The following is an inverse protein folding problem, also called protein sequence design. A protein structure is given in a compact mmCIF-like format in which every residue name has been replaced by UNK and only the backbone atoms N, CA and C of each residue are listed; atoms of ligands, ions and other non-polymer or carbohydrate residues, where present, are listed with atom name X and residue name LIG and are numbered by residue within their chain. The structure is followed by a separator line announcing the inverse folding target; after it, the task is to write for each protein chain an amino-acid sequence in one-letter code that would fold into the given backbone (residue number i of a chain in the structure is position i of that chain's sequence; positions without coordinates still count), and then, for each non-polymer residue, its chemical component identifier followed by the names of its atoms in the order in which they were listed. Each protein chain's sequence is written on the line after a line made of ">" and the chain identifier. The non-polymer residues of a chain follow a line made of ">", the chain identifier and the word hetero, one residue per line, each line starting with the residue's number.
data_IF_232991120138
#
_entry.id   IF_232991120138
#
_cell.length_a   1.000
_cell.length_b   1.000
_cell.length_c   1.000
_cell.angle_alpha   90.00
_cell.angle_beta   90.00
_cell.angle_gamma   90.00
#
_symmetry.space_group_name_H-M   'P 1'
#
loop_
_entity.id
_entity.type
_entity.pdbx_description
1 polymer ?
#
# COMPACT_ATOMS: atom_id res chain seq x y z
N UNK A 1 6.09 -21.54 17.91
CA UNK A 1 6.18 -20.80 16.81
C UNK A 1 5.27 -21.01 15.66
N UNK A 2 4.97 -19.17 15.62
CA UNK A 2 3.28 -18.95 15.11
C UNK A 2 4.00 -18.40 13.62
N UNK A 3 4.01 -18.74 13.11
CA UNK A 3 4.08 -18.24 11.06
C UNK A 3 2.56 -17.47 11.19
N UNK A 4 2.96 -16.24 11.11
CA UNK A 4 1.49 -15.71 10.67
C UNK A 4 1.65 -14.71 9.18
N UNK A 5 1.26 -15.10 8.13
CA UNK A 5 1.11 -14.66 7.14
C UNK A 5 0.22 -13.09 6.80
N UNK A 6 0.46 -11.94 6.13
CA UNK A 6 -0.47 -11.15 5.43
C UNK A 6 -0.79 -11.41 4.06
N UNK A 7 -1.90 -11.19 3.58
CA UNK A 7 -2.70 -10.96 2.24
C UNK A 7 -3.42 -10.19 1.95
N UNK A 8 -3.54 -9.52 0.83
CA UNK A 8 -4.25 -8.16 0.49
C UNK A 8 -5.89 -8.00 0.94
N UNK A 9 -6.09 -6.71 1.00
CA UNK A 9 -7.39 -5.89 0.95
C UNK A 9 -8.69 -6.79 1.64
N UNK A 10 -8.32 -7.95 2.18
CA UNK A 10 -9.59 -9.03 2.82
C UNK A 10 -10.12 -9.05 4.69
N UNK A 11 -8.32 -8.69 5.39
CA UNK A 11 -8.28 -8.67 6.18
C UNK A 11 -8.08 -7.48 7.30
N UNK A 12 -9.12 -6.90 7.65
CA UNK A 12 -8.85 -5.60 8.10
C UNK A 12 -8.05 -5.94 9.73
N UNK A 13 -7.86 -6.92 9.91
CA UNK A 13 -6.90 -7.41 11.15
C UNK A 13 -5.41 -7.71 11.06
N UNK A 14 -4.19 -6.96 11.86
CA UNK A 14 -2.80 -7.19 11.36
C UNK A 14 -1.91 -7.52 13.05
N UNK A 15 -1.20 -7.95 13.37
CA UNK A 15 -0.38 -8.08 14.02
C UNK A 15 0.99 -7.33 14.38
N UNK A 16 1.15 -6.56 15.62
CA UNK A 16 2.46 -6.05 15.71
C UNK A 16 3.03 -6.31 17.11
N UNK A 17 4.21 -7.53 16.82
CA UNK A 17 4.69 -8.01 18.36
C UNK A 17 3.45 -8.83 18.66
N UNK A 18 3.01 -9.07 19.90
CA UNK A 18 1.89 -9.46 20.63
C UNK A 18 0.61 -9.20 20.09
N UNK A 19 0.64 -7.70 19.63
CA UNK A 19 -0.89 -7.36 20.04
C UNK A 19 -1.39 -7.30 18.33
N UNK A 20 -2.93 -7.49 18.51
CA UNK A 20 -3.79 -7.68 17.77
C UNK A 20 -4.31 -5.79 17.01
N UNK A 21 -4.09 -5.40 15.97
CA UNK A 21 -5.07 -4.32 15.15
C UNK A 21 -5.53 -4.69 14.25
N UNK A 22 -6.90 -4.10 14.35
CA UNK A 22 -7.83 -3.60 13.60
C UNK A 22 -8.01 -2.40 12.95
N UNK A 23 -8.69 -2.43 11.57
CA UNK A 23 -9.07 -0.71 11.17
C UNK A 23 -10.87 -1.32 10.10
N UNK A 24 -11.41 -0.40 10.15
CA UNK A 24 -12.66 -0.72 9.29
C UNK A 24 -12.60 0.06 8.35
N UNK A 25 -12.37 -0.10 6.92
CA UNK A 25 -12.70 0.35 5.54
C UNK A 25 -13.77 2.10 5.25
N UNK A 26 -14.42 2.28 6.47
CA UNK A 26 -15.21 3.52 6.72
C UNK A 26 -14.79 4.06 8.38
N UNK A 27 -14.23 3.49 8.84
CA UNK A 27 -13.31 4.40 10.33
C UNK A 27 -12.41 5.26 10.18
N UNK A 28 -12.58 5.79 10.82
CA UNK A 28 -11.44 7.03 11.01
C UNK A 28 -10.21 6.97 12.20
N UNK A 29 -9.88 5.76 11.65
CA UNK A 29 -8.63 5.06 12.10
C UNK A 29 -8.55 3.81 12.53
N UNK A 30 -7.43 3.40 13.27
CA UNK A 30 -6.99 1.84 13.55
C UNK A 30 -7.00 2.12 15.12
N UNK A 31 -7.56 0.53 15.50
CA UNK A 31 -7.64 0.36 16.97
C UNK A 31 -6.72 -0.92 17.28
N UNK A 32 -6.39 -1.25 18.33
CA UNK A 32 -5.58 -1.93 19.28
C UNK A 32 -7.06 -2.80 19.60
N UNK A 33 -6.94 -3.97 19.21
CA UNK A 33 -7.61 -5.28 19.88
C UNK A 33 -6.67 -5.44 21.49
N UNK A 34 -7.17 -5.63 22.73
CA UNK A 34 -7.15 -6.65 23.84
C UNK A 34 -7.92 -7.62 24.68
N UNK A 35 -7.95 -8.31 25.10
CA UNK A 35 -8.22 -9.63 25.99
C UNK A 35 -9.91 -8.96 25.80
N UNK A 36 -10.41 -8.30 26.16
CA UNK A 36 -11.73 -7.61 26.83
C UNK A 36 -11.89 -6.15 26.31
N UNK A 37 -11.38 -5.47 25.15
CA UNK A 37 -11.44 -4.28 25.05
C UNK A 37 -10.91 -3.73 23.52
N UNK A 38 -11.47 -2.70 22.70
CA UNK A 38 -10.71 -2.01 21.74
C UNK A 38 -10.84 -0.49 21.91
N UNK A 39 -9.53 -0.23 22.02
CA UNK A 39 -8.88 1.00 21.96
C UNK A 39 -8.31 1.31 21.09
N UNK A 40 -8.51 3.26 20.85
CA UNK A 40 -7.77 3.72 19.92
C UNK A 40 -6.47 3.94 19.37
N UNK A 41 -5.84 3.65 18.57
CA UNK A 41 -4.46 3.53 18.53
C UNK A 41 -3.77 4.68 17.68
N UNK A 42 -4.51 4.86 16.40
CA UNK A 42 -4.53 5.76 15.35
C UNK A 42 -5.56 6.54 14.57
N UNK A 43 -5.99 7.48 14.60
CA UNK A 43 -7.09 8.29 14.44
C UNK A 43 -6.55 9.52 13.40
N UNK A 44 -7.90 9.30 12.21
CA UNK A 44 -7.77 10.05 10.84
C UNK A 44 -7.95 11.15 10.98
N UNK A 45 -7.63 12.33 11.59
CA UNK A 45 -8.17 13.87 11.60
C UNK A 45 -8.75 13.74 10.69
N UNK A 46 -10.47 14.20 11.41
CA UNK A 46 -11.15 14.80 10.54
C UNK A 46 -11.29 15.98 9.82
N UNK A 47 -11.10 16.28 8.07
CA UNK A 47 -10.76 16.88 7.45
C UNK A 47 -11.94 16.88 6.37
N UNK A 48 -11.52 18.35 5.49
CA UNK A 48 -12.20 18.24 4.00
C UNK A 48 -12.31 16.94 3.09
N UNK A 49 -11.25 16.44 3.14
CA UNK A 49 -11.45 14.66 3.13
C UNK A 49 -12.09 13.40 3.35
N UNK A 50 -12.44 13.43 5.04
CA UNK A 50 -13.06 12.55 5.46
C UNK A 50 -14.58 12.37 4.92
N UNK A 51 -14.66 11.10 4.56
CA UNK A 51 -16.19 10.43 4.28
C UNK A 51 -17.27 10.40 5.20
N UNK A 52 -18.12 11.43 4.88
CA UNK A 52 -19.53 11.91 5.68
C UNK A 52 -20.49 10.96 6.22
N UNK A 53 -20.50 10.98 7.01
CA UNK A 53 -21.15 9.44 7.81
C UNK A 53 -22.51 9.85 7.44
N UNK A 54 -23.15 10.79 7.14
CA UNK A 54 -24.57 10.95 6.58
C UNK A 54 -24.27 10.33 4.77
N UNK A 55 -23.22 10.18 4.01
CA UNK A 55 -22.95 9.81 3.07
C UNK A 55 -22.80 8.08 3.68
N UNK A 56 -22.72 7.64 4.17
CA UNK A 56 -21.95 6.82 4.98
C UNK A 56 -23.35 5.56 5.28
N UNK A 57 -24.28 6.08 5.88
CA UNK A 57 -25.22 5.68 6.46
C UNK A 57 -26.66 5.72 5.67
N UNK A 58 -26.59 6.62 4.84
CA UNK A 58 -28.03 7.01 4.12
C UNK A 58 -28.99 5.65 3.39
N UNK A 59 -29.99 5.42 4.13
CA UNK A 59 -31.08 4.41 3.62
C UNK A 59 -31.48 4.54 2.45
N UNK A 60 -31.39 5.48 1.60
CA UNK A 60 -31.58 5.21 0.65
C UNK A 60 -30.62 4.74 -0.36
N UNK A 61 -29.89 4.35 -0.07
CA UNK A 61 -28.34 3.62 -0.74
C UNK A 61 -28.56 2.47 -1.26
N UNK A 62 -28.95 2.24 -2.35
CA UNK A 62 -28.69 1.12 -2.93
C UNK A 62 -26.97 0.99 -3.19
N UNK A 63 -26.77 -0.86 -3.41
CA UNK A 63 -25.71 -1.25 -3.50
C UNK A 63 -24.58 0.13 -4.66
N UNK A 64 -25.36 -0.05 -5.36
CA UNK A 64 -24.64 0.69 -6.95
C UNK A 64 -24.37 2.09 -6.46
N UNK A 65 -25.54 2.40 -6.08
CA UNK A 65 -25.90 4.13 -5.68
C UNK A 65 -24.75 4.28 -4.62
N UNK A 66 -24.36 3.26 -3.73
CA UNK A 66 -22.96 3.34 -3.00
C UNK A 66 -21.59 3.74 -3.52
N UNK A 67 -22.10 2.74 -4.40
CA UNK A 67 -20.34 2.41 -5.39
C UNK A 67 -20.39 3.71 -5.98
N UNK A 68 -21.40 4.28 -6.85
CA UNK A 68 -21.17 5.25 -7.29
C UNK A 68 -20.87 7.00 -6.51
N UNK A 69 -21.59 6.87 -5.12
CA UNK A 69 -20.77 8.13 -4.41
C UNK A 69 -19.81 7.83 -4.22
N UNK A 70 -19.13 6.68 -3.73
CA UNK A 70 -17.68 6.45 -3.41
C UNK A 70 -16.62 6.66 -4.47
N UNK A 71 -17.15 6.27 -5.59
CA UNK A 71 -16.19 6.19 -6.82
C UNK A 71 -15.98 7.78 -7.19
N UNK A 72 -17.53 8.66 -6.81
CA UNK A 72 -17.57 10.08 -7.90
C UNK A 72 -17.38 10.88 -6.88
N UNK A 73 -17.64 10.84 -5.20
CA UNK A 73 -17.07 11.54 -4.02
C UNK A 73 -16.08 12.31 -4.04
N UNK A 74 -15.96 14.08 -3.48
CA UNK A 74 -14.61 14.28 -3.23
C UNK A 74 -14.12 13.48 -1.80
N UNK A 75 -14.33 12.59 -1.64
CA UNK A 75 -13.68 12.02 -0.14
C UNK A 75 -13.32 11.19 -0.52
N UNK A 76 -12.02 10.58 0.57
CA UNK A 76 -11.73 9.39 0.72
C UNK A 76 -12.37 8.65 1.45
N UNK A 77 -12.90 7.74 1.05
CA UNK A 77 -13.46 6.77 1.22
C UNK A 77 -13.01 5.47 1.84
N UNK A 78 -11.73 4.83 1.82
CA UNK A 78 -10.97 3.84 2.30
C UNK A 78 -9.86 3.96 2.37
N UNK A 79 -8.79 4.09 3.70
CA UNK A 79 -7.77 3.23 3.35
C UNK A 79 -7.82 1.84 3.39
N UNK A 80 -6.43 1.15 2.29
CA UNK A 80 -6.59 -0.17 2.10
C UNK A 80 -5.29 -0.73 2.19
N UNK A 81 -4.92 -2.00 2.49
CA UNK A 81 -3.82 -2.56 2.15
C UNK A 81 -2.56 -1.33 3.06
N UNK A 82 -2.97 -1.58 4.32
CA UNK A 82 -2.44 -1.20 5.86
C UNK A 82 -1.23 -1.78 6.09
N UNK A 83 -0.32 -1.22 6.11
CA UNK A 83 0.82 -2.33 6.44
C UNK A 83 1.91 -0.98 8.04
N UNK A 84 2.26 -1.58 8.89
CA UNK A 84 2.79 -1.31 10.00
C UNK A 84 4.32 -1.53 10.35
N UNK A 85 5.13 -0.96 9.49
CA UNK A 85 6.64 -1.23 10.02
C UNK A 85 7.13 -1.00 11.64
N UNK A 86 8.47 -0.80 11.38
CA UNK A 86 9.06 0.19 12.69
C UNK A 86 8.77 1.54 12.87
N UNK A 87 9.44 2.34 11.78
CA UNK A 87 8.81 3.61 12.15
C UNK A 87 7.44 4.28 11.05
N UNK A 88 7.13 3.68 10.14
CA UNK A 88 6.30 4.48 9.10
C UNK A 88 5.28 3.39 9.28
N UNK A 89 3.56 4.11 9.27
CA UNK A 89 2.14 3.00 9.23
C UNK A 89 1.82 3.43 7.52
N UNK A 90 1.59 2.71 6.53
CA UNK A 90 1.40 2.91 5.15
C UNK A 90 0.14 2.33 5.07
N UNK A 91 -0.34 3.12 3.69
CA UNK A 91 -1.75 2.17 3.32
C UNK A 91 -1.93 3.18 2.20
N UNK A 92 -2.95 2.43 1.00
CA UNK A 92 -3.27 2.99 -0.12
C UNK A 92 -4.57 3.49 -0.04
N UNK A 93 -5.28 4.40 -0.80
CA UNK A 93 -6.79 4.83 -0.78
C UNK A 93 -6.57 5.28 -2.18
N UNK A 94 -7.81 6.15 -2.89
CA UNK A 94 -8.55 6.11 -3.61
C UNK A 94 -8.78 7.39 -3.78
N UNK A 95 -8.96 8.09 -4.72
CA UNK A 95 -9.29 9.62 -4.11
C UNK A 95 -9.52 10.39 -5.95
N UNK A 96 -10.98 10.94 -5.87
CA UNK A 96 -11.02 11.26 -7.49
C UNK A 96 -10.93 10.07 -8.42
N UNK A 97 -10.58 8.79 -8.40
CA UNK A 97 -10.72 7.78 -9.29
C UNK A 97 -9.20 7.62 -9.59
N UNK A 98 -8.46 8.24 -8.51
CA UNK A 98 -6.63 7.72 -8.88
C UNK A 98 -6.32 7.36 -7.31
N UNK A 99 -4.93 6.58 -7.43
CA UNK A 99 -4.22 6.00 -6.31
C UNK A 99 -3.53 6.39 -5.80
N UNK A 100 -3.56 6.58 -4.34
CA UNK A 100 -2.65 7.63 -3.15
C UNK A 100 -2.13 6.55 -2.40
N UNK A 101 -0.91 7.07 -2.49
CA UNK A 101 0.28 6.01 -0.98
C UNK A 101 0.17 7.14 -0.48
N UNK A 102 -0.48 6.57 1.05
CA UNK A 102 -0.41 7.13 2.23
C UNK A 102 0.85 6.40 2.98
N UNK A 103 1.72 7.41 4.05
CA UNK A 103 2.89 7.07 4.55
C UNK A 103 2.39 8.16 5.74
N UNK A 104 2.38 7.41 7.15
CA UNK A 104 2.60 8.11 8.52
C UNK A 104 3.57 7.75 9.04
N UNK A 105 4.15 8.61 9.16
CA UNK A 105 6.04 8.77 10.16
C UNK A 105 5.64 8.42 11.81
N UNK A 106 5.44 7.50 12.57
CA UNK A 106 5.37 7.43 14.17
C UNK A 106 6.19 8.29 14.65
N UNK A 107 6.85 8.52 14.28
CA UNK A 107 8.34 9.60 14.94
C UNK A 107 7.18 10.87 15.88
N UNK A 108 6.82 11.28 14.69
CA UNK A 108 6.18 12.94 14.64
C UNK A 108 4.74 12.78 14.61
N UNK A 109 4.31 11.81 13.85
CA UNK A 109 2.71 11.35 13.36
C UNK A 109 2.34 12.75 11.82
N UNK A 110 3.69 12.79 11.22
CA UNK A 110 3.11 13.82 10.22
C UNK A 110 2.83 12.69 9.08
N UNK A 111 2.47 12.95 8.45
CA UNK A 111 1.45 12.51 7.06
C UNK A 111 1.91 12.75 5.70
N UNK A 112 1.98 12.14 5.15
CA UNK A 112 2.01 12.73 3.64
C UNK A 112 1.94 11.35 2.44
N UNK A 113 0.68 12.06 1.66
CA UNK A 113 0.39 11.21 0.28
C UNK A 113 0.77 11.48 -0.84
N UNK A 114 1.35 10.30 -1.43
CA UNK A 114 1.77 9.86 -3.06
C UNK A 114 0.59 9.90 -3.78
N UNK A 115 1.00 10.09 -4.86
CA UNK A 115 0.26 10.04 -6.44
C UNK A 115 1.18 9.11 -7.29
N UNK A 116 2.74 9.75 -7.09
CA UNK A 116 3.93 9.31 -7.96
C UNK A 116 4.94 9.65 -7.19
N UNK A 117 5.55 8.59 -7.33
CA UNK A 117 7.56 8.14 -6.67
C UNK A 117 8.07 7.66 -7.48
N UNK A 118 9.37 8.84 -7.32
CA UNK A 118 10.64 8.54 -7.87
C UNK A 118 11.15 7.47 -7.57
N UNK A 119 11.04 6.10 -8.68
CA UNK A 119 11.60 5.12 -8.68
C UNK A 119 13.02 5.40 -9.14
N UNK A 120 14.25 5.25 -8.06
CA UNK A 120 16.11 5.04 -8.07
C UNK A 120 16.58 3.80 -8.25
N UNK A 121 15.51 2.81 -7.96
CA UNK A 121 16.27 1.47 -8.30
C UNK A 121 16.02 0.42 -9.54
N UNK A 122 14.73 0.43 -10.03
CA UNK A 122 14.67 -0.15 -11.32
C UNK A 122 14.50 0.61 -12.57
N UNK A 123 13.82 1.98 -12.97
CA UNK A 123 13.68 2.63 -13.90
C UNK A 123 14.12 3.78 -13.93
N UNK A 124 14.87 4.57 -12.93
CA UNK A 124 15.49 5.74 -12.10
C UNK A 124 14.37 7.25 -12.91
N UNK A 125 13.27 7.12 -12.55
CA UNK A 125 12.31 8.03 -13.52
C UNK A 125 10.91 8.20 -12.34
N UNK A 126 10.29 9.08 -12.63
CA UNK A 126 9.04 9.04 -11.81
C UNK A 126 8.44 8.58 -12.26
N UNK A 127 7.13 7.99 -11.81
CA UNK A 127 5.69 6.67 -12.02
C UNK A 127 4.87 6.54 -11.21
N UNK A 128 3.57 5.84 -10.99
CA UNK A 128 2.79 6.23 -10.51
C UNK A 128 2.84 5.61 -8.95
N UNK A 129 2.02 5.60 -8.14
CA UNK A 129 2.16 4.43 -7.15
C UNK A 129 1.88 3.08 -7.65
N UNK A 130 2.17 1.54 -7.03
CA UNK A 130 2.19 0.38 -7.57
C UNK A 130 1.50 0.39 -8.77
N UNK A 131 2.42 1.26 -9.93
CA UNK A 131 2.69 0.66 -11.08
C UNK A 131 2.77 -0.92 -12.20
N UNK A 132 4.03 -1.19 -11.20
CA UNK A 132 4.63 -2.53 -11.20
C UNK A 132 5.22 -2.88 -10.21
N UNK A 133 5.37 -2.61 -8.83
CA UNK A 133 6.18 -2.88 -7.74
C UNK A 133 5.02 -2.94 -6.83
N UNK A 134 4.64 -3.98 -6.09
CA UNK A 134 3.49 -3.62 -5.06
C UNK A 134 3.82 -4.24 -3.75
N UNK A 135 3.15 -3.64 -2.75
CA UNK A 135 3.35 -4.36 -1.67
C UNK A 135 3.03 -5.08 -0.88
N UNK A 136 3.75 -6.12 -0.38
CA UNK A 136 3.28 -7.50 -0.18
C UNK A 136 3.15 -7.79 1.29
N UNK A 137 4.18 -7.28 2.11
CA UNK A 137 4.36 -7.54 3.58
C UNK A 137 5.28 -6.38 4.24
N UNK A 138 5.07 -6.42 5.51
CA UNK A 138 5.97 -5.74 5.96
C UNK A 138 6.92 -6.40 7.49
N UNK A 139 8.07 -6.29 8.00
CA UNK A 139 8.36 -6.82 8.66
C UNK A 139 9.25 -6.45 9.55
N UNK A 140 8.79 -6.03 10.83
CA UNK A 140 10.14 -4.87 11.68
C UNK A 140 10.18 -3.34 11.18
N UNK A 141 11.46 -3.33 10.26
CA UNK A 141 11.87 -2.29 9.50
C UNK A 141 11.52 -2.75 7.94
N UNK A 142 11.62 -3.86 7.39
CA UNK A 142 11.62 -4.36 6.10
C UNK A 142 10.34 -3.99 5.53
N UNK A 143 10.18 -3.63 4.25
CA UNK A 143 9.29 -3.78 3.60
C UNK A 143 9.30 -4.79 2.03
N UNK A 144 8.32 -5.43 1.81
CA UNK A 144 8.61 -6.85 1.03
C UNK A 144 7.53 -5.42 0.07
N UNK A 145 8.67 -5.84 -1.45
CA UNK A 145 7.34 -6.19 -2.58
C UNK A 145 7.84 -6.57 -3.53
N UNK A 146 7.04 -7.02 -4.07
CA UNK A 146 6.68 -8.11 -5.50
C UNK A 146 6.68 -7.47 -6.77
N UNK A 147 7.24 -7.65 -7.51
CA UNK A 147 7.42 -7.30 -8.81
C UNK A 147 7.47 -9.02 -9.65
N UNK A 148 6.27 -8.72 -9.98
CA UNK A 148 5.78 -9.63 -11.73
C UNK A 148 6.75 -9.82 -12.56
N UNK A 149 7.33 -11.30 -13.24
CA UNK A 149 8.01 -11.42 -14.13
C UNK A 149 7.30 -10.35 -15.52
N UNK A 150 6.22 -10.77 -15.66
CA UNK A 150 5.75 -10.18 -16.73
C UNK A 150 6.21 -8.38 -16.77
N UNK A 151 5.93 -8.02 -15.18
CA UNK A 151 6.32 -6.58 -15.54
C UNK A 151 7.67 -6.13 -15.71
N UNK A 152 8.81 -7.37 -15.45
CA UNK A 152 10.13 -7.05 -14.94
C UNK A 152 10.19 -7.49 -16.63
N UNK A 153 10.01 -8.07 -17.69
CA UNK A 153 10.36 -8.65 -19.01
C UNK A 153 10.07 -7.22 -19.44
N UNK A 154 8.69 -7.01 -19.58
CA UNK A 154 8.27 -5.36 -20.05
C UNK A 154 9.68 -4.45 -20.01
N UNK A 155 9.86 -4.18 -18.49
CA UNK A 155 10.82 -2.72 -18.51
C UNK A 155 12.09 -3.35 -19.19
N UNK A 156 12.21 -4.59 -19.16
CA UNK A 156 13.61 -4.95 -19.38
C UNK A 156 13.58 -4.19 -21.06
N UNK A 157 12.57 -5.07 -21.73
CA UNK A 157 12.64 -4.83 -23.37
C UNK A 157 12.54 -3.50 -23.67
N UNK A 158 11.57 -2.73 -22.77
CA UNK A 158 11.54 -1.34 -22.89
C UNK A 158 12.82 -0.66 -23.12
N UNK A 159 13.96 -0.53 -22.23
CA UNK A 159 15.35 -0.47 -21.63
C UNK A 159 15.74 -0.84 -22.72
N UNK A 160 15.85 -2.17 -23.57
CA UNK A 160 16.89 -2.86 -24.30
C UNK A 160 16.65 -2.00 -25.48
N UNK A 161 15.33 -1.66 -25.89
CA UNK A 161 15.01 -0.90 -27.10
C UNK A 161 14.90 0.65 -27.20
N UNK A 162 14.97 1.37 -26.48
CA UNK A 162 15.33 2.88 -26.11
C UNK A 162 16.65 3.08 -25.75
N UNK A 163 17.70 2.15 -25.52
CA UNK A 163 19.10 1.85 -25.41
C UNK A 163 19.29 3.06 -24.54
N UNK A 164 18.30 3.30 -23.44
CA UNK A 164 18.34 3.27 -22.03
C UNK A 164 19.88 2.37 -21.12
N UNK A 165 20.36 2.68 -20.41
CA UNK A 165 21.03 2.13 -19.56
C UNK A 165 20.49 0.57 -19.32
N UNK A 166 20.61 -0.74 -19.68
CA UNK A 166 19.89 -1.76 -19.32
C UNK A 166 20.16 -2.10 -17.88
N UNK A 167 19.89 -1.38 -16.93
CA UNK A 167 19.94 -0.80 -15.94
C UNK A 167 21.06 -1.81 -15.06
N UNK A 168 21.62 -1.61 -13.62
CA UNK A 168 22.08 -2.12 -12.66
C UNK A 168 22.67 -3.72 -12.94
N UNK A 169 23.72 -3.75 -13.26
CA UNK A 169 24.30 -5.40 -13.40
C UNK A 169 23.58 -6.47 -12.36
N UNK A 170 22.45 -6.06 -11.82
CA UNK A 170 22.16 -7.57 -10.91
C UNK A 170 20.68 -7.41 -11.80
N UNK A 171 20.03 -6.51 -12.71
CA UNK A 171 18.80 -6.40 -13.67
C UNK A 171 19.13 -7.46 -14.65
N UNK A 172 20.28 -7.48 -15.27
CA UNK A 172 20.68 -7.71 -16.17
C UNK A 172 21.00 -9.59 -15.75
N UNK A 173 21.31 -9.94 -14.67
CA UNK A 173 21.54 -10.94 -14.60
C UNK A 173 20.27 -11.82 -13.93
N UNK A 174 19.43 -10.68 -13.64
CA UNK A 174 18.05 -11.36 -13.33
C UNK A 174 16.94 -11.62 -15.13
N UNK A 175 16.94 -10.83 -15.66
CA UNK A 175 16.57 -11.15 -17.06
C UNK A 175 16.84 -12.47 -17.86
N UNK A 176 18.43 -12.57 -17.45
CA UNK A 176 18.79 -13.85 -18.08
C UNK A 176 18.59 -15.33 -17.15
N UNK A 177 18.12 -15.00 -16.26
CA UNK A 177 17.88 -16.17 -15.02
C UNK A 177 16.58 -16.59 -15.13
N UNK A 178 15.72 -15.51 -15.06
CA UNK A 178 14.00 -15.47 -15.27
C UNK A 178 13.16 -16.16 -16.94
N UNK A 179 12.46 -16.68 -16.27
CA UNK A 179 11.87 -17.05 -17.55
C UNK A 179 10.19 -16.86 -17.39
N UNK A 180 8.98 -17.37 -17.98
CA UNK A 180 7.73 -17.37 -17.49
C UNK A 180 6.83 -18.27 -16.22
N UNK A 181 7.74 -18.91 -16.20
CA UNK A 181 7.50 -19.71 -15.14
C UNK A 181 8.16 -19.51 -13.27
N UNK A 182 9.06 -18.53 -13.87
CA UNK A 182 9.20 -17.66 -12.60
C UNK A 182 8.29 -17.09 -11.26
N UNK A 183 8.65 -17.41 -9.95
CA UNK A 183 8.05 -16.72 -9.54
C UNK A 183 8.17 -15.22 -9.60
N UNK A 184 7.10 -13.91 -8.72
CA UNK A 184 7.46 -13.06 -8.69
C UNK A 184 8.83 -12.55 -7.78
N UNK A 185 9.43 -11.54 -8.63
CA UNK A 185 10.80 -11.22 -7.64
C UNK A 185 10.23 -10.36 -6.17
N UNK A 186 10.89 -10.76 -5.34
CA UNK A 186 10.83 -10.00 -3.90
C UNK A 186 11.73 -9.34 -4.05
N UNK A 187 11.37 -7.52 -3.63
CA UNK A 187 12.14 -6.43 -3.55
C UNK A 187 11.77 -6.02 -2.25
N UNK A 188 13.15 -5.37 -1.48
CA UNK A 188 12.87 -5.61 -0.05
C UNK A 188 13.86 -4.19 0.33
N UNK A 189 12.87 -3.13 1.20
CA UNK A 189 13.11 -1.97 1.20
C UNK A 189 13.14 -1.72 2.70
N UNK A 190 14.31 -1.31 3.16
CA UNK A 190 15.29 -1.20 4.61
C UNK A 190 14.60 0.45 5.51
N UNK A 191 13.71 0.45 6.00
CA UNK A 191 13.22 1.93 6.80
C UNK A 191 14.65 2.20 6.98
N UNK A 192 14.99 3.63 6.61
CA UNK A 192 16.49 4.28 6.99
C UNK A 192 16.39 4.68 8.55
N UNK A 193 16.93 4.27 9.16
CA UNK A 193 17.13 4.80 11.06
C UNK A 193 17.41 6.57 11.27
#
# INVERSE_FOLDING_TARGET
>A
SSEYISFDQSDCLYRVQDEIYYYEVFRNGICRLSANDMTGYIAFKQNEYTFPEKELYNEDHTFQSFIDVCENSPFIWAHRNLFEGERFVSSTYMYKKELFWNIIDKSDYSVHSYKWVYDDLILNEVVPVEDYLYRANVQENIHYYTLSFYDFDRIMQLKKKCKKSVGEKWMVKLDDMLDENSNDIIVCFYEKK
#
